data_IF_469725397792
#
_entry.id   IF_469725397792
#
_cell.length_a   1.000
_cell.length_b   1.000
_cell.length_c   1.000
_cell.angle_alpha   90.00
_cell.angle_beta   90.00
_cell.angle_gamma   90.00
#
_symmetry.space_group_name_H-M   'P 1'
#
loop_
_entity.id
_entity.type
_entity.pdbx_description
1 polymer ?
#
# COMPACT_ATOMS: atom_id res chain seq x y z
N UNK A 1 16.47 6.95 -3.97
CA UNK A 1 14.82 7.30 -4.13
C UNK A 1 14.48 7.83 -2.68
N UNK A 2 13.76 9.46 -2.74
CA UNK A 2 13.43 10.03 -1.41
C UNK A 2 11.94 9.60 -1.51
N UNK A 3 11.53 9.88 0.10
CA UNK A 3 10.40 10.21 0.51
C UNK A 3 9.96 11.52 1.19
N UNK A 4 8.80 12.20 0.77
CA UNK A 4 9.14 13.45 1.12
C UNK A 4 7.46 13.22 1.80
N UNK A 5 7.32 13.74 3.09
CA UNK A 5 6.23 13.49 3.46
C UNK A 5 5.29 14.81 4.73
N UNK A 6 4.47 15.12 4.91
CA UNK A 6 4.16 16.39 6.05
C UNK A 6 2.40 15.30 6.56
N UNK A 7 1.93 16.52 7.41
CA UNK A 7 1.29 16.34 8.45
C UNK A 7 0.36 17.69 8.23
N UNK A 8 -1.19 17.38 8.29
CA UNK A 8 -2.14 18.77 8.37
C UNK A 8 -2.05 18.70 9.61
N UNK A 9 -1.52 19.41 10.49
CA UNK A 9 -1.50 19.58 12.19
C UNK A 9 -0.54 18.58 12.90
N UNK A 10 -0.64 18.45 14.11
CA UNK A 10 0.15 17.43 14.80
C UNK A 10 -0.33 16.17 14.73
N UNK A 11 0.99 15.70 14.49
CA UNK A 11 0.46 13.67 14.83
C UNK A 11 0.14 13.63 15.65
N UNK A 12 -1.07 12.25 15.94
CA UNK A 12 -1.06 11.18 17.11
C UNK A 12 0.17 11.58 18.00
N UNK A 13 -0.06 11.11 19.05
CA UNK A 13 1.01 10.93 19.67
C UNK A 13 1.17 9.76 20.51
N UNK A 14 0.31 9.01 20.27
CA UNK A 14 -0.52 7.38 20.72
C UNK A 14 -0.75 6.43 19.72
N UNK A 15 -0.16 6.91 18.41
CA UNK A 15 -0.17 5.35 17.51
C UNK A 15 0.61 4.23 18.00
N UNK A 16 0.30 3.25 17.79
CA UNK A 16 0.86 2.23 18.18
C UNK A 16 1.87 1.84 17.27
N UNK A 17 2.72 1.82 16.32
CA UNK A 17 3.56 2.13 15.36
C UNK A 17 4.80 2.70 16.00
N UNK A 18 4.86 4.00 16.67
CA UNK A 18 6.26 4.31 16.68
C UNK A 18 6.73 5.37 15.85
N UNK A 19 7.89 5.97 16.07
CA UNK A 19 8.53 6.20 14.84
C UNK A 19 8.87 5.43 13.54
N UNK A 20 8.35 5.44 12.47
CA UNK A 20 9.20 4.65 11.41
C UNK A 20 10.83 5.27 11.29
N UNK A 21 11.11 3.86 10.20
CA UNK A 21 12.74 3.96 10.38
C UNK A 21 13.07 5.25 9.14
N UNK A 22 14.11 5.94 9.14
CA UNK A 22 14.56 6.89 8.25
C UNK A 22 15.01 6.39 6.91
N UNK A 23 15.56 5.49 6.92
CA UNK A 23 15.93 4.88 5.41
C UNK A 23 15.38 3.32 5.35
N UNK A 24 14.84 3.29 4.18
CA UNK A 24 13.97 1.91 3.76
C UNK A 24 14.66 1.32 3.01
N UNK A 25 14.97 -0.06 2.65
CA UNK A 25 15.56 -1.18 1.53
C UNK A 25 14.94 -2.38 1.56
N UNK A 26 14.84 -1.63 0.44
CA UNK A 26 13.54 -3.41 -0.41
C UNK A 26 14.10 -3.43 -2.05
N UNK A 27 14.23 -4.76 -2.65
CA UNK A 27 14.70 -5.04 -4.12
C UNK A 27 13.75 -4.47 -4.72
N UNK A 28 13.72 -4.15 -6.11
CA UNK A 28 12.77 -3.76 -6.65
C UNK A 28 11.74 -4.87 -7.17
N UNK A 29 10.47 -4.91 -7.46
CA UNK A 29 10.27 -6.01 -8.08
C UNK A 29 10.47 -6.92 -9.78
N UNK A 30 10.42 -7.82 -9.49
CA UNK A 30 11.17 -8.35 -10.37
C UNK A 30 10.48 -8.87 -11.75
N UNK A 31 8.97 -9.44 -10.99
CA UNK A 31 7.85 -9.28 -12.38
C UNK A 31 7.05 -8.00 -12.34
N UNK A 32 7.57 -6.76 -13.09
CA UNK A 32 6.57 -5.69 -12.47
C UNK A 32 5.20 -5.82 -13.62
N UNK A 33 3.87 -4.96 -12.97
CA UNK A 33 3.59 -4.82 -14.18
C UNK A 33 3.73 -3.66 -14.63
N UNK A 34 3.81 -2.49 -13.80
CA UNK A 34 3.92 -1.14 -14.59
C UNK A 34 5.58 -0.90 -13.78
N UNK A 35 6.27 -0.01 -14.65
CA UNK A 35 7.31 0.17 -15.17
C UNK A 35 8.01 0.87 -13.73
N UNK A 36 7.04 1.38 -13.05
CA UNK A 36 7.45 2.49 -11.78
C UNK A 36 7.00 1.73 -10.62
N UNK A 37 6.58 0.22 -10.50
CA UNK A 37 5.71 -0.69 -9.16
C UNK A 37 7.01 -0.19 -8.35
N UNK A 38 6.34 0.25 -7.31
CA UNK A 38 7.59 0.19 -6.12
C UNK A 38 7.03 -1.58 -5.76
N UNK A 39 8.31 -1.33 -4.09
CA UNK A 39 7.79 -3.17 -3.82
C UNK A 39 6.92 -3.18 -3.10
N UNK A 40 5.90 -3.81 -3.07
CA UNK A 40 4.88 -4.00 -2.17
C UNK A 40 5.50 -3.89 -0.35
N UNK A 41 6.32 -4.36 0.04
CA UNK A 41 6.75 -4.25 1.22
C UNK A 41 7.00 -2.80 1.45
N UNK A 42 7.55 -2.07 0.77
CA UNK A 42 7.93 -0.70 1.23
C UNK A 42 6.83 0.30 1.13
N UNK A 43 5.63 -0.20 0.53
CA UNK A 43 4.31 0.01 0.48
C UNK A 43 3.91 0.07 2.37
N UNK A 44 3.88 -1.61 2.36
CA UNK A 44 3.08 -1.93 3.78
C UNK A 44 3.84 -0.97 4.47
N UNK A 45 5.36 -1.04 4.54
CA UNK A 45 5.64 0.20 5.76
C UNK A 45 5.52 1.64 5.52
N UNK A 46 5.65 2.25 4.43
CA UNK A 46 4.79 3.67 4.37
C UNK A 46 3.45 3.87 4.72
N UNK A 47 2.61 3.23 4.66
CA UNK A 47 0.94 3.34 4.42
C UNK A 47 0.89 3.52 6.62
N UNK A 48 1.74 2.78 7.01
CA UNK A 48 2.12 2.90 8.71
C UNK A 48 2.16 4.34 9.07
N UNK A 49 2.32 5.33 8.47
CA UNK A 49 2.59 7.09 8.72
C UNK A 49 0.96 7.42 8.88
N UNK A 50 -0.07 6.27 8.31
CA UNK A 50 -1.38 6.80 8.25
C UNK A 50 -1.94 6.26 10.06
N UNK A 51 -2.81 7.03 10.85
CA UNK A 51 -3.70 6.67 11.78
C UNK A 51 -4.50 5.01 11.72
N UNK A 52 -3.88 4.09 12.50
CA UNK A 52 -4.86 2.75 12.35
C UNK A 52 -6.46 2.90 12.18
N UNK A 53 -6.61 2.10 11.11
CA UNK A 53 -8.15 2.15 10.53
C UNK A 53 -8.50 3.33 9.75
N UNK A 54 -7.76 4.30 8.63
CA UNK A 54 -8.01 5.41 8.31
C UNK A 54 -8.18 5.07 7.04
N UNK A 55 -7.91 6.31 6.40
CA UNK A 55 -8.33 6.33 4.88
C UNK A 55 -7.00 6.49 3.69
N UNK A 56 -6.44 5.66 2.28
CA UNK A 56 -5.66 6.20 1.89
C UNK A 56 -6.03 6.46 0.44
N UNK A 57 -5.34 7.24 0.08
CA UNK A 57 -5.78 7.32 -1.01
C UNK A 57 -4.48 7.53 -2.20
N UNK A 58 -4.31 6.91 -3.32
CA UNK A 58 -3.66 7.34 -4.12
C UNK A 58 -4.13 7.47 -5.18
N UNK A 59 -3.92 9.01 -6.00
CA UNK A 59 -4.81 9.22 -6.97
C UNK A 59 -3.93 8.52 -8.45
N UNK A 60 -2.62 8.01 -8.53
CA UNK A 60 -2.18 7.98 -9.37
C UNK A 60 -1.34 6.19 -9.10
N UNK A 61 -2.44 5.03 -9.02
CA UNK A 61 -1.89 4.09 -8.16
C UNK A 61 -1.54 3.30 -9.26
N UNK A 62 -1.56 3.27 -10.67
CA UNK A 62 -0.82 2.00 -11.27
C UNK A 62 -1.16 0.72 -10.99
N UNK A 63 -0.46 -0.09 -10.53
CA UNK A 63 -1.03 -1.57 -11.14
C UNK A 63 -1.61 -1.86 -9.49
N UNK A 64 -1.79 -0.75 -8.93
CA UNK A 64 -2.16 -0.90 -7.23
C UNK A 64 -1.45 -0.82 -5.77
N UNK A 65 -0.39 -0.57 -6.06
CA UNK A 65 0.30 -1.68 -4.94
C UNK A 65 0.38 -1.05 -3.68
N UNK A 66 -0.17 0.53 -3.61
CA UNK A 66 -0.67 1.07 -2.77
C UNK A 66 -1.93 0.71 -2.13
N UNK A 67 -2.55 0.29 -3.04
CA UNK A 67 -4.30 -0.01 -2.54
C UNK A 67 -4.57 -1.02 -1.72
N UNK A 68 -2.86 -2.40 -2.70
CA UNK A 68 -2.98 -3.57 -1.99
C UNK A 68 -2.41 -3.38 -0.65
N UNK A 69 -0.89 -2.92 -0.24
CA UNK A 69 -0.52 -2.52 0.64
C UNK A 69 -1.44 -1.97 1.61
N UNK A 70 -2.08 -1.17 1.78
CA UNK A 70 -3.37 -0.05 2.17
C UNK A 70 -4.13 -1.22 3.32
N UNK A 71 -4.96 -2.03 2.25
CA UNK A 71 -5.57 -2.87 2.50
C UNK A 71 -4.82 -4.56 3.60
N UNK A 72 -3.80 -4.38 3.18
CA UNK A 72 -3.09 -5.88 4.07
C UNK A 72 -2.91 -5.24 5.36
N UNK A 73 -2.51 -3.68 5.82
CA UNK A 73 -2.05 -3.11 6.58
C UNK A 73 -3.71 -2.58 7.59
N UNK A 74 -5.04 -3.24 6.98
CA UNK A 74 -6.12 -2.80 7.51
C UNK A 74 -6.98 -1.40 7.10
N UNK A 75 -6.16 -0.71 6.48
CA UNK A 75 -6.59 0.32 5.91
C UNK A 75 -7.56 0.22 4.76
N UNK A 76 -8.74 1.18 4.81
CA UNK A 76 -9.90 1.27 4.08
C UNK A 76 -8.86 2.35 2.35
N UNK A 77 -8.88 1.97 1.38
CA UNK A 77 -8.18 2.43 0.26
C UNK A 77 -8.90 2.73 -0.64
N UNK A 78 -8.75 3.98 -1.67
CA UNK A 78 -8.86 4.32 -2.68
C UNK A 78 -7.93 4.73 -4.06
N UNK A 79 -8.15 3.85 -5.47
CA UNK A 79 -6.89 4.03 -6.09
C UNK A 79 -7.56 4.82 -7.24
N UNK A 80 -6.71 5.49 -7.67
CA UNK A 80 -7.22 6.40 -8.94
C UNK A 80 -6.23 6.21 -10.35
N UNK A 81 -6.39 5.69 -11.61
CA UNK A 81 -5.53 4.78 -12.44
C UNK A 81 -6.12 5.49 -13.71
N UNK A 82 -5.54 6.48 -14.46
CA UNK A 82 -6.22 6.94 -15.89
C UNK A 82 -6.57 6.14 -16.74
N UNK A 83 -5.25 5.08 -16.79
CA UNK A 83 -5.01 4.09 -18.01
C UNK A 83 -5.59 2.96 -17.49
N UNK A 84 -6.88 2.39 -19.23
CA UNK A 84 -7.52 1.70 -19.11
C UNK A 84 -7.26 -0.05 -18.88
N UNK A 85 -5.84 -0.44 -19.12
CA UNK A 85 -5.22 -1.24 -19.42
C UNK A 85 -4.89 -1.42 -17.74
N UNK A 86 -3.92 -0.62 -17.10
CA UNK A 86 -3.37 -0.53 -16.09
C UNK A 86 -4.64 -0.73 -14.93
N UNK A 87 -5.86 0.12 -15.09
CA UNK A 87 -6.62 0.22 -13.93
C UNK A 87 -6.65 -1.84 -13.86
N UNK A 88 -7.83 -2.43 -15.12
CA UNK A 88 -7.82 -3.39 -15.46
C UNK A 88 -6.71 -4.50 -14.71
N UNK A 89 -5.31 -4.34 -14.79
CA UNK A 89 -4.68 -5.25 -14.49
C UNK A 89 -4.69 -4.34 -12.86
N UNK A 90 -4.45 -3.79 -12.30
CA UNK A 90 -4.56 -3.81 -10.78
C UNK A 90 -5.53 -4.05 -10.11
N UNK A 91 -6.79 -3.81 -10.71
CA UNK A 91 -7.57 -4.52 -9.90
C UNK A 91 -7.79 -5.56 -10.00
N UNK A 92 -7.52 -6.56 -10.67
CA UNK A 92 -7.78 -8.07 -10.80
C UNK A 92 -6.60 -8.75 -9.68
N UNK A 93 -5.06 -7.92 -9.73
CA UNK A 93 -4.59 -7.99 -9.03
C UNK A 93 -4.55 -7.67 -7.62
N UNK A 94 -4.99 -6.55 -7.31
CA UNK A 94 -5.69 -6.58 -6.07
C UNK A 94 -6.33 -7.66 -5.58
N UNK A 95 -7.48 -7.92 -5.78
CA UNK A 95 -8.70 -8.72 -5.65
C UNK A 95 -8.19 -10.02 -6.06
N UNK A 96 -7.10 -10.63 -6.18
CA UNK A 96 -6.54 -11.92 -5.77
C UNK A 96 -6.06 -12.37 -5.21
N UNK A 97 -5.03 -11.01 -4.96
CA UNK A 97 -3.69 -10.87 -3.57
C UNK A 97 -4.72 -10.87 -2.59
N UNK A 98 -6.26 -10.27 -2.34
CA UNK A 98 -6.56 -9.76 -0.74
C UNK A 98 -7.63 -11.44 -0.55
N UNK A 99 -8.02 -12.22 -1.76
CA UNK A 99 -8.51 -13.17 -1.77
C UNK A 99 -8.08 -14.55 -1.37
N UNK A 100 -6.81 -14.74 -1.84
CA UNK A 100 -5.21 -15.24 -1.11
C UNK A 100 -5.15 -14.90 0.11
N UNK A 101 -5.12 -13.84 0.40
CA UNK A 101 -4.57 -13.74 1.71
C UNK A 101 -5.70 -13.91 3.04
N UNK A 102 -7.27 -13.53 2.43
CA UNK A 102 -8.25 -14.02 3.32
C UNK A 102 -8.57 -15.65 3.56
N UNK A 103 -8.09 -16.08 2.23
CA UNK A 103 -7.68 -17.60 2.50
C UNK A 103 -7.22 -18.41 3.22
N UNK A 104 -5.83 -17.66 3.19
CA UNK A 104 -4.62 -17.95 3.90
C UNK A 104 -4.77 -17.87 5.69
N UNK A 105 -5.82 -16.52 6.35
CA UNK A 105 -5.69 -16.29 7.21
C UNK A 105 -6.93 -17.36 8.32
N UNK A 106 -7.97 -17.88 6.72
CA UNK A 106 -9.09 -18.80 7.13
C UNK A 106 -8.22 -19.85 7.66
N UNK A 107 -7.33 -20.80 6.66
CA UNK A 107 -6.95 -21.74 7.05
C UNK A 107 -6.21 -22.14 7.76
N UNK A 108 -5.37 -20.50 8.42
CA UNK A 108 -4.45 -21.02 9.59
C UNK A 108 -5.12 -20.94 11.37
N UNK A 109 -6.71 -20.55 11.18
CA UNK A 109 -7.11 -20.76 12.24
C UNK A 109 -7.72 -22.14 13.03
#
# INVERSE_FOLDING_TARGET
EYVVWGSNGPMPVNRPVGCLPGVFRYANPQNRIHVTEKPLQLMRDLVKVCVPGGRILDPFCGAGTTVLASRLEGYEAVGIEVTDAYYKLGSDRVRFALEAHTEAEETAR
#
